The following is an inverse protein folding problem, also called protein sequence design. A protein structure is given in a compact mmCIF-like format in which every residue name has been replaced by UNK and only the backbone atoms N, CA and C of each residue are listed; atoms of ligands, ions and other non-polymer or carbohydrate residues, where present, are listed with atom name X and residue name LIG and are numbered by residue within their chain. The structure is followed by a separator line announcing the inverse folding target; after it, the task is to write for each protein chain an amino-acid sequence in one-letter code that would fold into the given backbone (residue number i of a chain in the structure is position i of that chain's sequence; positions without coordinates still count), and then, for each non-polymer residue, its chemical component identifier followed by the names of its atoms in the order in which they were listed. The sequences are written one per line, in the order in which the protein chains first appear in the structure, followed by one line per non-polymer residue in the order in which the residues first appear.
data_IF_414128896401
#
_entry.id   IF_414128896401
#
_cell.length_a   1.000
_cell.length_b   1.000
_cell.length_c   1.000
_cell.angle_alpha   90.00
_cell.angle_beta   90.00
_cell.angle_gamma   90.00
#
_symmetry.space_group_name_H-M   'P 1'
#
loop_
_entity.id
_entity.type
_entity.pdbx_description
1 polymer ?
#
# COMPACT_ATOMS: atom_id res chain seq x y z
N UNK A 1 -18.64 -15.19 9.60
CA UNK A 1 -19.01 -13.74 9.89
C UNK A 1 -18.61 -13.48 11.41
N UNK A 2 -17.99 -12.66 11.92
CA UNK A 2 -17.39 -12.32 13.33
C UNK A 2 -18.70 -12.08 13.87
N UNK A 3 -19.75 -10.75 13.34
CA UNK A 3 -20.84 -10.34 13.94
C UNK A 3 -21.86 -11.12 14.50
N UNK A 4 -21.91 -12.60 14.04
CA UNK A 4 -22.86 -13.24 14.55
C UNK A 4 -22.68 -14.04 16.03
N UNK A 5 -21.11 -14.17 16.11
CA UNK A 5 -20.64 -14.68 17.77
C UNK A 5 -20.73 -13.77 18.66
N UNK A 6 -21.31 -12.49 18.57
CA UNK A 6 -21.20 -11.80 19.72
C UNK A 6 -19.81 -11.24 20.57
N UNK A 7 -18.74 -12.12 19.69
CA UNK A 7 -17.55 -11.84 20.40
C UNK A 7 -16.99 -10.32 20.44
N UNK A 8 -15.90 -9.59 21.52
CA UNK A 8 -15.99 -8.51 21.49
C UNK A 8 -14.22 -8.29 21.86
N UNK A 9 -13.36 -7.34 20.54
CA UNK A 9 -12.31 -7.76 21.09
C UNK A 9 -11.71 -6.16 22.21
N UNK A 10 -11.82 -6.79 23.22
CA UNK A 10 -11.56 -5.27 24.27
C UNK A 10 -10.12 -4.84 23.99
N UNK A 11 -9.65 -3.86 23.22
CA UNK A 11 -8.55 -3.25 23.67
C UNK A 11 -8.39 -2.02 23.86
N UNK A 12 -7.94 -1.28 24.22
CA UNK A 12 -7.99 0.26 24.35
C UNK A 12 -7.23 0.57 23.27
N UNK A 13 -6.26 -0.08 22.92
CA UNK A 13 -5.67 0.23 21.37
C UNK A 13 -5.78 -0.39 20.53
N UNK A 14 -6.98 -0.65 20.03
CA UNK A 14 -7.49 -1.39 18.72
C UNK A 14 -7.28 -1.12 17.50
N UNK A 15 -8.03 0.84 16.92
CA UNK A 15 -7.36 1.14 16.08
C UNK A 15 -6.05 1.36 15.73
N UNK A 16 -4.95 1.30 17.02
CA UNK A 16 -3.81 1.93 16.69
C UNK A 16 -2.94 0.92 15.06
N UNK A 17 -2.33 1.79 14.30
CA UNK A 17 -1.60 1.52 12.97
C UNK A 17 -2.89 0.71 12.42
N UNK A 18 -3.89 1.53 12.48
CA UNK A 18 -4.91 0.92 11.28
C UNK A 18 -4.68 1.77 10.06
N UNK A 19 -3.83 2.31 10.07
CA UNK A 19 -3.33 3.40 8.71
C UNK A 19 -2.14 2.31 8.23
N UNK A 20 -1.33 1.60 8.58
CA UNK A 20 -0.88 0.28 7.79
C UNK A 20 -2.07 -1.02 6.51
N UNK A 21 -3.16 -0.28 7.17
CA UNK A 21 -4.01 -0.99 6.12
C UNK A 21 -4.64 -0.23 5.33
N UNK A 22 -5.38 1.44 6.15
CA UNK A 22 -6.17 1.95 5.52
C UNK A 22 -5.31 3.37 5.36
N UNK A 23 -4.85 3.21 3.67
CA UNK A 23 -4.04 4.21 3.51
C UNK A 23 -4.61 5.17 2.68
N UNK A 24 -5.88 5.47 2.06
CA UNK A 24 -6.59 6.46 0.91
C UNK A 24 -7.91 6.54 2.40
N UNK A 25 -7.72 7.85 2.75
CA UNK A 25 -9.37 8.87 2.72
C UNK A 25 -9.91 8.64 1.81
N UNK A 26 -11.45 8.06 2.30
CA UNK A 26 -12.64 7.98 1.11
C UNK A 26 -13.21 8.99 1.17
N UNK A 27 -13.25 10.37 1.72
CA UNK A 27 -13.82 11.63 1.84
C UNK A 27 -13.07 12.09 1.29
N UNK A 28 -11.91 12.52 1.22
CA UNK A 28 -11.32 13.28 0.87
C UNK A 28 -10.07 13.08 -0.39
N UNK A 29 -9.97 11.85 -0.49
CA UNK A 29 -8.99 10.87 -1.31
C UNK A 29 -7.58 11.38 -0.72
N UNK A 30 -7.12 12.08 0.00
CA UNK A 30 -5.43 12.05 0.41
C UNK A 30 -5.09 10.69 0.93
N UNK A 31 -3.76 10.53 0.19
CA UNK A 31 -2.85 9.14 0.34
C UNK A 31 -2.28 9.21 1.38
N UNK A 32 -2.30 8.41 2.23
CA UNK A 32 -1.14 8.47 3.67
C UNK A 32 -1.33 9.33 4.64
N UNK A 33 -2.68 9.73 5.02
CA UNK A 33 -3.37 10.73 5.85
C UNK A 33 -4.00 10.27 6.91
N UNK A 34 -4.45 8.93 7.19
CA UNK A 34 -4.87 8.09 8.08
C UNK A 34 -3.91 8.33 9.12
N UNK A 35 -4.74 8.76 10.44
CA UNK A 35 -3.79 8.44 11.93
C UNK A 35 -4.32 7.81 12.88
N UNK A 36 -3.48 7.24 13.61
CA UNK A 36 -5.00 6.12 15.14
C UNK A 36 -4.18 6.36 15.83
N UNK A 37 -4.93 6.63 17.03
CA UNK A 37 -4.59 6.85 18.34
C UNK A 37 -5.43 5.94 19.09
N UNK A 38 -5.44 4.97 19.75
CA UNK A 38 -5.92 3.73 20.90
C UNK A 38 -7.02 3.26 20.17
N UNK A 39 -8.43 3.99 20.20
CA UNK A 39 -9.56 3.40 19.68
C UNK A 39 -10.07 4.03 18.22
N UNK A 40 -9.05 5.35 18.50
CA UNK A 40 -9.83 6.46 17.57
C UNK A 40 -8.66 6.46 16.29
N UNK A 41 -9.47 6.67 14.87
CA UNK A 41 -8.59 7.37 13.94
C UNK A 41 -9.04 8.48 12.84
N UNK A 42 -8.21 9.01 12.42
CA UNK A 42 -8.75 10.19 11.69
C UNK A 42 -8.02 10.50 10.53
N UNK A 43 -8.44 11.39 9.74
CA UNK A 43 -7.72 11.69 8.60
C UNK A 43 -6.83 12.98 8.41
N UNK A 44 -5.76 13.24 8.62
CA UNK A 44 -4.91 14.40 9.04
C UNK A 44 -5.32 15.26 8.00
N UNK A 45 -5.88 15.48 6.86
CA UNK A 45 -6.18 16.27 5.29
C UNK A 45 -7.43 17.05 5.50
N UNK A 46 -8.58 15.91 6.28
CA UNK A 46 -9.87 16.74 5.87
C UNK A 46 -10.68 16.76 7.32
N UNK A 47 -10.09 16.00 8.38
CA UNK A 47 -10.50 16.19 9.94
C UNK A 47 -11.86 14.75 9.62
N UNK A 48 -11.88 14.03 9.64
CA UNK A 48 -12.76 12.54 9.64
C UNK A 48 -12.28 12.09 10.76
N UNK A 49 -12.82 11.70 11.67
CA UNK A 49 -12.72 10.41 12.75
C UNK A 49 -13.34 9.85 13.13
N UNK A 50 -12.93 8.77 14.07
CA UNK A 50 -13.94 7.56 13.71
C UNK A 50 -13.29 6.39 14.77
N UNK A 51 -14.04 6.10 15.83
CA UNK A 51 -13.67 4.88 16.47
C UNK A 51 -13.73 3.63 15.52
N UNK A 52 -13.05 2.79 15.92
CA UNK A 52 -12.70 1.30 15.72
C UNK A 52 -13.39 0.85 17.03
N UNK A 53 -14.70 0.03 17.19
CA UNK A 53 -15.32 -0.45 18.32
C UNK A 53 -14.70 -1.69 18.30
N UNK A 54 -15.21 -2.08 19.81
CA UNK A 54 -15.39 -3.79 20.25
C UNK A 54 -15.98 -4.50 19.34
N UNK A 55 -16.68 -4.48 18.26
CA UNK A 55 -17.37 -5.43 17.38
C UNK A 55 -16.41 -5.23 16.22
N UNK A 56 -15.33 -4.79 15.58
CA UNK A 56 -14.82 -4.70 14.40
C UNK A 56 -15.61 -3.40 13.70
N UNK A 57 -16.06 -2.39 14.11
CA UNK A 57 -17.05 -1.66 13.29
C UNK A 57 -16.45 -0.24 13.00
N UNK A 58 -16.44 0.47 12.12
CA UNK A 58 -16.15 2.32 12.17
C UNK A 58 -17.49 2.58 12.80
N UNK A 59 -17.39 3.33 13.74
CA UNK A 59 -18.43 4.49 14.49
C UNK A 59 -18.44 5.76 14.59
N UNK A 60 -18.99 6.94 13.99
CA UNK A 60 -19.54 6.62 12.74
C UNK A 60 -18.89 6.16 11.64
N UNK A 61 -19.46 5.57 10.53
CA UNK A 61 -19.42 5.22 9.64
C UNK A 61 -19.09 6.24 8.46
N UNK A 62 -17.49 5.82 8.43
CA UNK A 62 -16.44 6.73 7.28
C UNK A 62 -16.87 6.74 5.84
N UNK A 63 -17.55 7.72 5.28
CA UNK A 63 -18.24 7.46 3.69
C UNK A 63 -19.12 6.17 3.62
N UNK A 64 -19.93 5.90 4.20
CA UNK A 64 -20.87 4.75 4.05
C UNK A 64 -19.78 3.18 4.27
N UNK A 65 -18.83 2.85 4.69
CA UNK A 65 -17.75 1.98 5.41
C UNK A 65 -17.77 2.25 6.93
N UNK A 66 -18.92 1.15 7.18
CA UNK A 66 -18.43 0.68 8.66
C UNK A 66 -17.66 -0.18 8.79
N UNK A 67 -17.10 -1.01 8.18
CA UNK A 67 -16.01 -2.15 8.34
C UNK A 67 -14.77 -1.66 7.32
N UNK A 68 -13.50 -2.48 8.03
CA UNK A 68 -12.50 -2.31 7.27
C UNK A 68 -12.79 -2.82 6.04
N UNK A 69 -13.02 -4.02 6.16
CA UNK A 69 -12.77 -5.10 4.57
C UNK A 69 -13.42 -4.08 3.56
N UNK A 70 -15.08 -3.52 3.83
CA UNK A 70 -15.25 -2.59 2.85
C UNK A 70 -14.65 -1.32 2.06
N UNK A 71 -13.94 -0.66 3.08
CA UNK A 71 -12.80 0.35 2.81
C UNK A 71 -11.17 -0.19 2.21
N UNK A 72 -11.26 -1.29 2.83
CA UNK A 72 -9.52 -1.93 2.37
C UNK A 72 -9.93 -2.39 0.65
N UNK A 73 -11.02 -2.98 -0.01
CA UNK A 73 -11.33 -3.23 -0.93
C UNK A 73 -11.30 -2.19 -1.86
N UNK A 74 -12.15 -1.18 -1.44
CA UNK A 74 -12.74 0.09 -2.43
C UNK A 74 -11.15 0.81 -2.64
N UNK A 75 -10.17 0.81 -1.40
CA UNK A 75 -9.29 1.89 -1.66
C UNK A 75 -7.67 0.61 -2.17
N UNK A 76 -7.84 -0.59 -2.23
CA UNK A 76 -6.92 -1.84 -3.37
C UNK A 76 -7.32 -1.20 -5.19
N UNK A 77 -8.97 -0.57 -5.48
CA UNK A 77 -9.27 -0.02 -6.81
C UNK A 77 -8.70 1.14 -7.10
N UNK A 78 -9.11 2.30 -5.86
CA UNK A 78 -9.01 3.24 -6.09
C UNK A 78 -8.17 3.46 -6.40
N UNK A 79 -6.84 3.04 -5.58
CA UNK A 79 -5.19 3.72 -5.84
C UNK A 79 -4.43 3.16 -7.09
N UNK A 80 -5.14 1.73 -7.17
CA UNK A 80 -4.68 1.46 -9.01
C UNK A 80 -5.17 2.27 -9.81
N UNK A 81 -6.47 2.78 -9.72
CA UNK A 81 -7.36 3.95 -10.92
C UNK A 81 -6.34 4.70 -11.09
N UNK A 82 -6.03 5.09 -9.90
CA UNK A 82 -5.43 6.77 -9.98
C UNK A 82 -3.90 6.91 -10.41
N UNK A 83 -3.50 6.07 -10.21
CA UNK A 83 -1.66 5.26 -10.51
C UNK A 83 -1.52 5.47 -12.08
N UNK A 84 -2.88 4.61 -12.22
CA UNK A 84 -3.28 4.30 -14.16
C UNK A 84 -3.12 5.64 -14.70
N UNK A 85 -4.18 6.58 -14.29
CA UNK A 85 -4.72 7.98 -14.72
C UNK A 85 -3.47 8.80 -14.06
N UNK A 86 -2.15 8.08 -13.80
CA UNK A 86 -1.26 9.41 -13.97
C UNK A 86 -0.53 9.99 -12.28
N UNK A 87 -1.15 9.32 -11.32
CA UNK A 87 -0.72 9.85 -10.11
C UNK A 87 0.32 9.14 -9.71
N UNK A 88 1.53 9.53 -9.11
CA UNK A 88 2.61 9.25 -8.69
C UNK A 88 2.30 9.27 -6.78
N UNK A 89 2.42 7.79 -6.72
CA UNK A 89 2.17 7.92 -5.27
C UNK A 89 3.68 7.89 -4.44
N UNK A 90 4.19 8.46 -3.16
CA UNK A 90 5.18 8.39 -2.77
C UNK A 90 5.55 8.22 -1.06
N UNK A 91 6.32 7.75 -0.29
CA UNK A 91 6.63 8.04 0.79
C UNK A 91 8.12 8.77 1.46
N UNK A 92 8.67 9.75 2.41
CA UNK A 92 9.64 9.83 2.24
C UNK A 92 9.75 9.75 4.04
N UNK A 93 11.15 9.66 4.04
CA UNK A 93 12.01 9.05 5.48
C UNK A 93 12.16 7.55 5.39
N UNK A 94 11.78 6.80 4.56
CA UNK A 94 12.40 5.47 4.32
C UNK A 94 14.14 5.03 4.37
N UNK A 95 14.22 4.06 5.28
CA UNK A 95 15.87 2.92 5.24
C UNK A 95 15.66 2.25 3.64
N UNK A 96 16.52 2.25 2.57
CA UNK A 96 17.00 1.39 1.43
C UNK A 96 17.73 0.51 1.70
N UNK A 97 17.72 -0.71 1.13
CA UNK A 97 18.48 -1.91 1.69
C UNK A 97 18.51 -2.93 0.64
N UNK A 98 19.64 -3.58 0.11
CA UNK A 98 20.06 -5.04 -0.29
C UNK A 98 20.12 -5.88 0.73
N UNK A 99 19.24 -6.71 0.17
CA UNK A 99 19.39 -7.98 1.12
C UNK A 99 20.47 -9.54 0.69
N UNK A 100 21.26 -9.00 1.05
CA UNK A 100 22.79 -10.30 0.55
C UNK A 100 22.55 -11.80 1.30
N UNK A 101 22.25 -12.78 1.05
CA UNK A 101 23.10 -14.23 1.49
C UNK A 101 23.51 -14.50 3.00
N UNK A 102 22.56 -14.75 3.90
CA UNK A 102 23.34 -14.94 4.99
C UNK A 102 22.44 -13.56 6.09
N UNK A 103 21.35 -13.32 5.50
CA UNK A 103 21.12 -12.30 6.90
C UNK A 103 21.65 -11.16 6.93
N UNK A 104 22.92 -10.71 6.06
CA UNK A 104 23.40 -9.39 5.52
C UNK A 104 22.62 -8.42 4.84
N UNK A 105 22.93 -7.20 5.32
CA UNK A 105 21.98 -6.03 4.45
C UNK A 105 22.37 -5.02 4.35
N UNK A 106 22.98 -4.16 2.93
CA UNK A 106 23.82 -3.34 2.48
C UNK A 106 22.57 -2.09 2.76
N UNK A 107 23.17 -1.19 3.57
CA UNK A 107 22.43 -0.17 3.57
C UNK A 107 22.75 0.81 1.85
N UNK A 108 21.43 1.05 1.25
CA UNK A 108 21.80 1.91 -0.04
C UNK A 108 21.50 3.40 0.51
N UNK A 109 21.88 4.16 -0.35
CA UNK A 109 20.98 5.23 -0.59
C UNK A 109 19.90 5.35 -1.10
N UNK A 110 18.99 6.13 -0.33
CA UNK A 110 17.46 5.84 -0.51
C UNK A 110 16.65 7.34 1.13
N UNK A 111 15.62 8.29 0.46
CA UNK A 111 15.04 8.38 1.52
C UNK A 111 13.98 8.73 0.56
N UNK A 112 13.42 8.42 -0.04
CA UNK A 112 12.33 8.65 -0.57
C UNK A 112 12.02 6.65 -1.58
N UNK A 113 10.54 6.82 -1.63
CA UNK A 113 9.87 5.99 -2.32
C UNK A 113 9.17 6.03 -3.18
N UNK A 114 9.38 5.82 -4.61
CA UNK A 114 7.48 6.44 -5.08
C UNK A 114 7.44 5.32 -6.35
N UNK A 115 5.74 5.03 -6.45
CA UNK A 115 5.94 4.52 -7.43
C UNK A 115 4.48 4.89 -8.36
N UNK A 116 4.65 4.86 -9.72
CA UNK A 116 3.68 5.47 -10.64
C UNK A 116 3.36 4.46 -11.79
N UNK A 117 2.88 4.16 -12.95
CA UNK A 117 1.99 2.95 -14.02
C UNK A 117 3.28 2.36 -14.76
N UNK A 118 4.35 2.95 -14.23
CA UNK A 118 6.05 2.45 -15.48
C UNK A 118 6.93 1.73 -14.35
N UNK A 119 6.92 2.90 -13.59
CA UNK A 119 8.75 2.48 -12.57
C UNK A 119 8.22 2.24 -11.09
N UNK A 120 9.19 1.96 -10.29
CA UNK A 120 9.13 1.85 -8.39
C UNK A 120 10.72 2.68 -8.60
N UNK A 121 10.61 3.87 -7.86
CA UNK A 121 11.43 5.10 -8.08
C UNK A 121 12.14 5.04 -5.94
N UNK A 122 12.91 4.87 -6.55
CA UNK A 122 14.25 5.05 -5.11
C UNK A 122 14.75 6.48 -5.09
N UNK A 123 14.49 7.76 -4.35
CA UNK A 123 15.26 9.19 -4.44
C UNK A 123 15.99 9.35 -2.80
N UNK A 124 17.47 9.41 -3.36
CA UNK A 124 18.27 9.71 -1.92
C UNK A 124 18.04 11.14 -1.42
N UNK A 125 17.54 12.02 -1.89
CA UNK A 125 17.02 13.27 -1.52
C UNK A 125 18.07 14.40 -1.61
N UNK A 126 18.69 14.04 -2.71
CA UNK A 126 19.75 15.02 -3.13
C UNK A 126 20.05 15.32 -4.46
N UNK A 127 18.82 14.34 -5.43
CA UNK A 127 18.47 14.72 -6.62
C UNK A 127 18.88 13.19 -7.39
N UNK A 128 19.49 12.81 -7.28
CA UNK A 128 19.45 11.23 -7.38
C UNK A 128 18.04 10.46 -7.49
N UNK A 129 17.77 9.84 -8.47
CA UNK A 129 16.65 8.67 -8.70
C UNK A 129 17.14 7.57 -9.11
N UNK A 130 17.44 6.67 -8.57
CA UNK A 130 17.09 5.01 -9.37
C UNK A 130 15.79 4.75 -9.50
N UNK A 131 15.29 4.27 -10.69
CA UNK A 131 14.14 4.20 -11.66
C UNK A 131 14.34 1.76 -11.42
N UNK A 132 13.43 1.60 -11.41
CA UNK A 132 13.28 0.43 -11.11
C UNK A 132 11.77 0.06 -12.52
N UNK A 133 11.57 -0.39 -13.18
CA UNK A 133 11.13 -0.74 -14.37
C UNK A 133 10.14 -1.57 -13.92
N UNK A 134 8.55 -1.33 -13.78
CA UNK A 134 8.00 -2.68 -13.25
C UNK A 134 7.99 -3.86 -13.96
N UNK A 135 8.21 -3.76 -15.17
CA UNK A 135 8.67 -4.97 -15.98
C UNK A 135 9.26 -5.87 -15.80
N UNK A 136 10.70 -4.97 -15.13
CA UNK A 136 12.17 -5.76 -14.38
C UNK A 136 11.98 -6.36 -13.11
N UNK A 137 10.98 -5.86 -12.00
CA UNK A 137 10.53 -6.36 -11.15
C UNK A 137 9.52 -7.39 -10.97
N UNK A 138 9.74 -8.79 -10.43
CA UNK A 138 9.31 -10.15 -10.41
C UNK A 138 8.14 -9.87 -9.66
N UNK A 139 8.56 -9.56 -8.82
CA UNK A 139 7.55 -8.92 -7.01
C UNK A 139 7.97 -8.31 -6.26
N UNK A 140 6.55 -7.58 -5.71
CA UNK A 140 7.11 -6.78 -4.72
C UNK A 140 5.98 -7.49 -3.05
N UNK A 141 6.70 -7.40 -2.18
CA UNK A 141 5.94 -8.52 -1.20
C UNK A 141 6.23 -7.71 0.00
N UNK A 142 5.04 -7.23 1.31
CA UNK A 142 5.02 -7.05 2.60
C UNK A 142 5.93 -7.85 3.32
N UNK A 143 6.76 -7.48 3.83
CA UNK A 143 7.27 -7.92 4.98
C UNK A 143 7.25 -7.73 6.08
N UNK A 144 6.50 -8.00 7.12
CA UNK A 144 6.24 -7.83 8.53
C UNK A 144 5.08 -6.36 8.26
N UNK A 145 5.32 -5.45 9.39
CA UNK A 145 4.56 -4.02 9.99
C UNK A 145 4.74 -3.33 8.82
N UNK A 146 5.77 -3.22 8.27
CA UNK A 146 6.31 -1.80 7.99
C UNK A 146 7.35 -1.77 6.96
N UNK A 147 7.66 -2.95 6.24
CA UNK A 147 8.76 -3.07 5.09
C UNK A 147 7.96 -3.92 3.84
N UNK A 148 8.38 -3.40 2.74
CA UNK A 148 8.18 -4.04 1.84
C UNK A 148 10.16 -4.93 1.26
N UNK A 149 9.89 -5.84 0.17
CA UNK A 149 10.64 -6.19 -0.53
C UNK A 149 10.36 -6.15 -1.79
N UNK A 150 11.33 -5.81 -3.06
CA UNK A 150 10.67 -6.27 -4.46
C UNK A 150 12.43 -6.74 -4.83
N UNK A 151 11.59 -7.85 -6.03
CA UNK A 151 12.81 -8.62 -6.53
C UNK A 151 13.31 -7.63 -7.96
N UNK A 152 14.13 -7.86 -8.35
CA UNK A 152 15.18 -7.20 -9.84
C UNK A 152 15.82 -7.47 -10.14
N UNK A 153 16.08 -8.11 -11.21
CA UNK A 153 17.73 -8.56 -11.63
C UNK A 153 18.19 -9.16 -11.25
N UNK A 154 17.56 -10.40 -10.03
CA UNK A 154 18.33 -11.27 -9.40
C UNK A 154 18.61 -10.80 -8.01
N UNK A 155 18.28 -9.57 -7.66
CA UNK A 155 18.74 -8.73 -6.25
C UNK A 155 17.53 -9.16 -5.38
N UNK A 156 17.42 -9.28 -4.04
CA UNK A 156 16.33 -8.79 -2.83
C UNK A 156 16.61 -7.26 -2.57
N UNK A 157 15.80 -6.57 -3.22
CA UNK A 157 15.56 -4.71 -2.30
C UNK A 157 14.73 -4.79 -1.29
N UNK A 158 14.85 -3.68 -0.10
CA UNK A 158 13.78 -3.62 0.70
C UNK A 158 13.95 -1.96 0.97
N UNK A 159 12.69 -1.85 1.12
CA UNK A 159 12.08 -0.79 1.98
C UNK A 159 11.60 -1.01 2.97
N UNK A 160 12.19 -0.10 4.41
CA UNK A 160 11.62 0.55 5.08
C UNK A 160 11.04 1.40 5.99
N UNK A 161 9.92 1.67 6.23
CA UNK A 161 9.57 2.89 6.68
C UNK A 161 9.41 3.63 8.11
N UNK A 162 8.98 4.15 8.50
CA UNK A 162 8.39 4.40 10.33
C UNK A 162 7.72 3.50 10.64
N UNK A 163 7.17 3.45 11.69
CA UNK A 163 5.57 2.93 12.50
C UNK A 163 4.61 2.91 12.03
N UNK A 164 4.88 4.11 10.71
CA UNK A 164 3.30 3.83 10.26
C UNK A 164 3.21 3.92 8.99
N UNK A 165 4.29 3.78 7.99
CA UNK A 165 4.30 2.99 6.92
C UNK A 165 3.46 1.88 6.48
N UNK A 166 3.10 2.24 5.40
CA UNK A 166 2.51 1.40 5.02
C UNK A 166 2.70 0.88 3.43
N UNK A 167 3.18 -0.56 3.63
CA UNK A 167 4.20 -1.22 2.46
C UNK A 167 2.83 -1.81 1.99
N UNK A 168 1.93 -2.41 2.04
CA UNK A 168 0.63 -2.90 1.91
C UNK A 168 0.38 -2.03 0.37
N UNK A 169 0.00 -1.11 1.02
CA UNK A 169 -0.06 -0.10 -0.83
C UNK A 169 0.80 -0.57 -1.66
N UNK A 170 1.86 -0.25 -1.77
CA UNK A 170 3.06 -0.64 -3.50
C UNK A 170 2.58 -2.24 -3.44
N UNK A 171 2.59 -3.04 -2.72
CA UNK A 171 2.14 -4.32 -3.54
C UNK A 171 0.88 -4.17 -3.96
N UNK A 172 -0.72 -3.53 -3.28
CA UNK A 172 -1.69 -3.17 -4.02
C UNK A 172 -1.72 -2.87 -5.61
N UNK A 173 -0.79 -1.46 -5.46
CA UNK A 173 -0.33 -1.42 -6.86
C UNK A 173 0.12 -1.61 -8.15
N UNK A 174 1.33 -2.34 -7.50
CA UNK A 174 2.23 -3.55 -8.06
C UNK A 174 1.01 -4.27 -8.56
N UNK A 175 0.34 -5.37 -8.01
CA UNK A 175 -0.63 -6.41 -8.09
C UNK A 175 -1.62 -5.84 -9.31
N UNK A 176 -2.22 -4.62 -8.97
CA UNK A 176 -3.12 -4.25 -9.73
C UNK A 176 -2.67 -3.55 -11.12
N UNK A 177 -1.57 -3.15 -11.22
CA UNK A 177 -0.96 -2.36 -12.92
C UNK A 177 -0.35 -3.52 -13.18
N UNK A 178 -0.10 -4.57 -12.61
CA UNK A 178 0.45 -5.95 -13.62
C UNK A 178 -0.79 -7.15 -14.18
N UNK A 179 -1.88 -6.76 -13.07
CA UNK A 179 -3.08 -7.44 -13.65
C UNK A 179 -3.54 -6.44 -15.18
N UNK A 180 -3.71 -5.31 -14.82
CA UNK A 180 -3.96 -4.67 -16.19
C UNK A 180 -3.14 -4.53 -16.86
N UNK A 181 -1.65 -4.56 -16.74
CA UNK A 181 -1.07 -5.22 -18.13
C UNK A 181 -1.47 -6.05 -18.69
N UNK A 182 -1.50 -7.69 -18.17
CA UNK A 182 -2.12 -9.11 -18.55
C UNK A 182 -3.33 -8.79 -19.44
N UNK A 183 -4.22 -8.26 -18.70
CA UNK A 183 -5.98 -8.01 -19.69
C UNK A 183 -6.11 -7.28 -20.82
N UNK A 184 -4.91 -6.09 -20.71
CA UNK A 184 -4.53 -5.23 -22.00
C UNK A 184 -3.93 -6.35 -23.46
N UNK A 185 -3.32 -7.15 -22.90
CA UNK A 185 -2.42 -8.58 -23.85
C UNK A 185 -3.32 -9.20 -24.46
N UNK A 186 -4.11 -9.85 -23.79
CA UNK A 186 -5.63 -10.96 -24.02
C UNK A 186 -6.25 -9.95 -24.89
N UNK A 187 -6.64 -9.19 -24.89
CA UNK A 187 -7.25 -8.23 -26.24
C UNK A 187 -6.92 -7.93 -27.11
N UNK A 188 -6.07 -7.94 -27.44
CA UNK A 188 -4.87 -7.85 -28.72
C UNK A 188 -4.61 -8.85 -29.47
N UNK A 189 -5.22 -10.18 -28.81
CA UNK A 189 -4.90 -11.45 -29.88
C UNK A 189 -6.20 -12.06 -30.36
N UNK A 190 -6.93 -11.58 -31.31
CA UNK A 190 -7.76 -12.06 -31.57
C UNK A 190 -7.51 -13.17 -32.61
N UNK A 191 -8.46 -14.69 -32.00
CA UNK A 191 -7.91 -15.49 -32.20
C UNK A 191 -7.91 -15.99 -33.84
N UNK A 192 -6.88 -16.31 -33.95
CA UNK A 192 -6.94 -16.47 -35.75
C UNK A 192 -7.84 -17.84 -35.90
N UNK A 193 -8.53 -18.01 -36.22
CA UNK A 193 -9.41 -19.54 -36.46
C UNK A 193 -8.78 -20.30 -37.56
N UNK A 194 -9.07 -21.41 -37.01
CA UNK A 194 -8.58 -22.89 -37.45
C UNK A 194 -9.47 -22.67 -39.07
N UNK A 195 -8.97 -22.36 -40.24
CA UNK A 195 -9.07 -22.93 -41.39
C UNK A 195 -8.46 -24.71 -41.64
#
# INVERSE_FOLDING_TARGET
DDTTLGARYKSCRRAEYIERALYLCPVCGSVGSIRSKGKYFSCAHCGTKAEYTERLAIDPPVAGYDKIYGWYEWERKEIVARVLAGERVSDKGILFRESVKMKKKIVLAGDTVSIDRDALYISDGTGAEARYPLEEIDAITAVGKKKFNFYCHGKILQVKGDERFCSIKYVHIFDGLRAARTAGHEKTHPDRGQE
#
